data_IF_451006636835
#
_entry.id   IF_451006636835
#
_cell.length_a   1.000
_cell.length_b   1.000
_cell.length_c   1.000
_cell.angle_alpha   90.00
_cell.angle_beta   90.00
_cell.angle_gamma   90.00
#
_symmetry.space_group_name_H-M   'P 1'
#
loop_
_entity.id
_entity.type
_entity.pdbx_description
1 polymer ?
#
# COMPACT_ATOMS: atom_id res chain seq x y z
N UNK A 1 -16.70 -32.11 -45.39
CA UNK A 1 -15.82 -30.56 -44.51
C UNK A 1 -15.90 -30.48 -43.56
N UNK A 2 -14.30 -30.24 -42.97
CA UNK A 2 -14.57 -30.17 -41.79
C UNK A 2 -15.34 -28.94 -40.96
N UNK A 3 -15.43 -28.55 -39.80
CA UNK A 3 -16.10 -27.53 -39.36
C UNK A 3 -14.28 -26.92 -38.56
N UNK A 4 -14.64 -25.38 -38.89
CA UNK A 4 -13.72 -24.75 -38.69
C UNK A 4 -12.77 -24.80 -37.26
N UNK A 5 -11.63 -24.85 -36.62
CA UNK A 5 -10.83 -25.49 -35.71
C UNK A 5 -10.87 -24.18 -34.69
N UNK A 6 -11.68 -24.62 -33.35
CA UNK A 6 -11.38 -23.54 -32.49
C UNK A 6 -10.32 -23.30 -32.06
N UNK A 7 -9.82 -22.29 -32.14
CA UNK A 7 -8.25 -21.97 -31.52
C UNK A 7 -8.59 -21.82 -29.44
N UNK A 8 -7.53 -22.60 -29.56
CA UNK A 8 -7.53 -22.71 -27.65
C UNK A 8 -7.43 -21.00 -27.45
N UNK A 9 -8.48 -20.63 -26.39
CA UNK A 9 -8.27 -19.43 -25.01
C UNK A 9 -7.69 -19.17 -24.68
N UNK A 10 -5.95 -19.17 -24.62
CA UNK A 10 -4.96 -19.18 -24.46
C UNK A 10 -4.82 -17.42 -24.32
N UNK A 11 -4.86 -16.52 -23.08
CA UNK A 11 -4.79 -15.28 -23.01
C UNK A 11 -5.26 -14.31 -22.24
N UNK A 12 -5.48 -15.01 -21.13
CA UNK A 12 -6.48 -14.20 -20.01
C UNK A 12 -4.72 -13.40 -19.64
N UNK A 13 -4.79 -12.55 -20.42
CA UNK A 13 -3.91 -11.11 -19.95
C UNK A 13 -4.20 -10.85 -18.87
N UNK A 14 -4.16 -10.91 -17.57
CA UNK A 14 -4.29 -10.10 -15.97
C UNK A 14 -4.03 -8.99 -16.64
N UNK A 15 -4.35 -7.87 -16.98
CA UNK A 15 -3.39 -6.30 -16.33
C UNK A 15 -3.82 -5.52 -15.09
N UNK A 16 -2.38 -5.23 -14.54
CA UNK A 16 -2.59 -5.63 -12.93
C UNK A 16 -3.17 -4.04 -13.05
N UNK A 17 -4.23 -3.67 -12.50
CA UNK A 17 -4.26 -1.91 -12.16
C UNK A 17 -3.50 -1.56 -11.28
N UNK A 18 -3.22 0.09 -11.82
CA UNK A 18 -1.77 0.47 -10.73
C UNK A 18 -2.82 1.05 -9.83
N UNK A 19 -1.90 1.05 -8.41
CA UNK A 19 -2.39 1.12 -7.20
C UNK A 19 -2.84 2.67 -6.86
N UNK A 20 -3.90 2.95 -7.26
CA UNK A 20 -4.13 4.65 -6.50
C UNK A 20 -4.54 4.52 -5.40
N UNK A 21 -4.02 4.03 -4.05
CA UNK A 21 -4.19 4.25 -2.59
C UNK A 21 -4.68 2.90 -2.37
N UNK A 22 -4.26 2.42 -1.23
CA UNK A 22 -4.02 1.48 -0.13
C UNK A 22 -3.88 2.34 1.02
N UNK A 23 -5.24 2.31 2.26
CA UNK A 23 -5.13 2.86 3.77
C UNK A 23 -4.18 1.56 4.25
N UNK A 24 -3.01 1.41 5.04
CA UNK A 24 -3.27 0.58 6.07
C UNK A 24 -3.83 1.13 7.41
N UNK A 25 -4.29 -0.01 8.29
CA UNK A 25 -5.48 0.10 9.58
C UNK A 25 -3.64 -0.72 10.14
N UNK A 26 -3.15 -0.35 11.07
CA UNK A 26 -2.14 -0.96 12.30
C UNK A 26 -2.94 -0.90 13.68
N UNK A 27 -3.08 -1.47 14.65
CA UNK A 27 -3.83 -1.65 16.04
C UNK A 27 -2.88 -0.61 16.66
N UNK A 28 -3.36 0.56 17.28
CA UNK A 28 -2.54 1.18 18.35
C UNK A 28 -1.76 0.74 18.97
N UNK A 29 -0.52 1.14 19.14
CA UNK A 29 0.89 0.70 20.32
C UNK A 29 -0.43 0.81 21.37
N UNK A 30 0.31 -0.45 22.27
CA UNK A 30 -0.88 -0.98 23.32
C UNK A 30 -1.83 -0.02 23.96
N UNK A 31 -2.51 -0.31 24.57
CA UNK A 31 -3.26 -0.31 26.25
C UNK A 31 -4.68 -0.65 25.97
N UNK A 32 -4.65 -2.00 26.25
CA UNK A 32 -5.74 -2.94 27.18
C UNK A 32 -6.95 -2.91 26.46
N UNK A 33 -7.70 -3.84 26.97
CA UNK A 33 -8.55 -4.99 26.29
C UNK A 33 -10.06 -4.63 26.30
N UNK A 34 -10.64 -5.57 25.49
CA UNK A 34 -11.41 -6.41 25.86
C UNK A 34 -13.01 -6.03 24.60
N UNK A 35 -13.21 -6.99 23.90
CA UNK A 35 -14.52 -7.96 23.27
C UNK A 35 -15.33 -6.99 21.89
N UNK A 36 -15.60 -7.61 20.73
CA UNK A 36 -16.51 -7.53 20.09
C UNK A 36 -15.73 -8.56 19.21
N UNK A 37 -16.42 -9.75 19.41
CA UNK A 37 -16.55 -10.74 17.98
C UNK A 37 -17.05 -10.27 16.65
N UNK A 38 -16.43 -9.71 15.51
CA UNK A 38 -17.19 -9.39 14.34
C UNK A 38 -16.01 -10.35 13.46
N UNK A 39 -16.97 -11.21 12.98
CA UNK A 39 -15.22 -12.06 12.17
C UNK A 39 -15.53 -11.31 10.74
N UNK A 40 -14.00 -10.73 10.63
CA UNK A 40 -13.40 -10.37 9.28
C UNK A 40 -13.69 -11.36 8.27
N UNK A 41 -14.09 -11.20 7.38
CA UNK A 41 -13.81 -12.19 6.19
C UNK A 41 -12.31 -11.97 5.74
N UNK A 42 -11.73 -13.36 4.88
CA UNK A 42 -10.73 -13.58 4.79
C UNK A 42 -10.36 -12.25 3.53
N UNK A 43 -9.35 -11.84 3.45
CA UNK A 43 -9.20 -10.94 2.59
C UNK A 43 -8.44 -11.36 1.35
N UNK A 44 -9.17 -11.10 0.07
CA UNK A 44 -9.23 -11.51 -1.52
C UNK A 44 -8.13 -11.21 -1.68
N UNK A 45 -7.05 -11.79 -2.48
CA UNK A 45 -5.52 -11.50 -3.35
C UNK A 45 -5.92 -10.36 -4.14
N UNK A 46 -7.49 -10.20 -4.56
CA UNK A 46 -7.95 -9.32 -5.52
C UNK A 46 -8.46 -8.32 -4.71
N UNK A 47 -7.98 -7.05 -4.02
CA UNK A 47 -8.43 -6.33 -3.26
C UNK A 47 -9.38 -5.12 -3.91
N UNK A 48 -8.96 -5.09 -5.47
CA UNK A 48 -9.73 -3.95 -5.80
C UNK A 48 -10.68 -3.90 -6.53
N UNK A 49 -11.34 -5.83 -7.14
CA UNK A 49 -12.86 -6.71 -7.24
C UNK A 49 -13.97 -5.41 -7.25
N UNK A 50 -14.20 -5.05 -6.40
CA UNK A 50 -15.42 -4.47 -5.97
C UNK A 50 -15.24 -3.01 -6.08
N UNK A 51 -14.25 -2.69 -6.34
CA UNK A 51 -13.68 -0.95 -5.87
C UNK A 51 -13.55 -0.59 -7.49
N UNK A 52 -12.69 -1.13 -8.59
CA UNK A 52 -12.57 -0.96 -9.80
C UNK A 52 -13.27 -2.03 -10.60
N UNK A 53 -14.36 -1.61 -10.32
CA UNK A 53 -15.85 -2.62 -11.31
C UNK A 53 -16.09 -2.72 -12.91
N UNK A 54 -15.20 -1.98 -13.19
CA UNK A 54 -15.09 -1.75 -14.61
C UNK A 54 -13.80 -2.00 -15.18
N UNK A 55 -12.67 -2.54 -14.33
CA UNK A 55 -11.42 -3.21 -14.73
C UNK A 55 -11.14 -4.57 -14.10
N UNK A 56 -10.84 -5.65 -14.75
CA UNK A 56 -10.10 -7.48 -14.38
C UNK A 56 -8.99 -6.23 -13.17
N UNK A 57 -9.18 -7.05 -11.83
CA UNK A 57 -8.84 -6.71 -11.20
C UNK A 57 -7.30 -7.94 -10.82
N UNK A 58 -5.88 -7.43 -10.85
CA UNK A 58 -4.93 -8.50 -10.26
C UNK A 58 -4.24 -8.15 -8.93
N UNK A 59 -3.08 -9.10 -8.89
CA UNK A 59 -2.49 -8.84 -7.53
C UNK A 59 -1.90 -7.79 -7.45
N UNK A 60 -1.99 -7.16 -6.24
CA UNK A 60 -1.18 -5.95 -6.08
C UNK A 60 -0.26 -6.30 -5.09
N UNK A 61 0.71 -5.32 -4.68
CA UNK A 61 1.67 -5.63 -3.27
C UNK A 61 1.37 -5.46 -2.37
N UNK A 62 -0.14 -4.91 -1.93
CA UNK A 62 -1.08 -5.07 -0.61
C UNK A 62 -0.94 -6.20 0.29
N UNK A 63 -0.84 -7.17 -0.44
CA UNK A 63 -0.99 -8.52 0.38
C UNK A 63 0.59 -9.02 0.80
N UNK A 64 1.82 -8.77 -0.43
CA UNK A 64 2.58 -9.24 -0.05
C UNK A 64 3.56 -8.29 1.07
N UNK A 65 3.61 -6.88 1.12
CA UNK A 65 3.42 -5.80 2.26
C UNK A 65 2.93 -6.58 3.18
N UNK A 66 1.33 -6.53 3.68
CA UNK A 66 1.11 -7.04 4.73
C UNK A 66 1.26 -8.20 5.46
N UNK A 67 1.65 -9.48 4.06
CA UNK A 67 2.34 -10.31 4.85
C UNK A 67 3.70 -10.65 5.26
N UNK A 68 4.45 -9.39 4.91
CA UNK A 68 6.13 -9.14 5.41
C UNK A 68 5.98 -8.65 6.87
N UNK A 69 5.39 -7.92 7.14
CA UNK A 69 4.59 -6.96 8.55
C UNK A 69 4.30 -8.27 9.38
N UNK A 70 3.19 -9.10 9.56
CA UNK A 70 3.08 -9.91 9.74
C UNK A 70 3.83 -10.47 10.28
N UNK A 71 5.07 -11.09 9.38
CA UNK A 71 6.18 -11.90 9.49
C UNK A 71 6.88 -11.16 10.37
N UNK A 72 7.80 -10.14 10.66
CA UNK A 72 8.28 -9.33 11.49
C UNK A 72 7.98 -9.16 12.91
N UNK A 73 6.55 -8.66 12.56
CA UNK A 73 5.75 -9.07 14.40
C UNK A 73 6.23 -10.10 15.05
N UNK A 74 6.14 -11.33 14.04
CA UNK A 74 6.09 -12.67 14.51
C UNK A 74 7.82 -13.33 14.91
N UNK A 75 8.79 -12.54 14.41
CA UNK A 75 9.91 -13.11 14.71
C UNK A 75 10.44 -13.14 16.22
N UNK A 76 10.97 -13.58 17.02
CA UNK A 76 11.15 -13.63 18.35
C UNK A 76 12.77 -13.09 18.48
N UNK A 77 12.98 -12.30 19.32
CA UNK A 77 14.20 -11.49 19.20
C UNK A 77 15.37 -12.52 20.00
N UNK A 78 15.98 -12.75 19.11
CA UNK A 78 17.78 -13.75 19.52
C UNK A 78 17.58 -15.07 19.77
N UNK A 79 18.33 -16.33 18.55
CA UNK A 79 18.22 -17.72 19.43
C UNK A 79 19.33 -17.95 20.43
N UNK A 80 18.84 -17.86 21.74
CA UNK A 80 19.11 -18.61 22.83
C UNK A 80 18.38 -20.03 23.11
N UNK A 81 19.45 -21.28 22.31
CA UNK A 81 19.24 -22.42 22.86
C UNK A 81 18.01 -23.22 23.55
N UNK A 82 17.81 -24.33 22.50
CA UNK A 82 16.72 -25.18 23.35
C UNK A 82 16.51 -25.31 24.94
N UNK A 83 15.13 -25.63 25.09
CA UNK A 83 14.77 -27.13 25.79
C UNK A 83 13.63 -27.33 25.79
N UNK A 84 12.94 -28.65 25.12
CA UNK A 84 12.00 -29.82 25.36
C UNK A 84 10.56 -29.43 25.48
N UNK A 85 9.70 -30.07 24.92
CA UNK A 85 8.30 -30.13 25.08
C UNK A 85 7.76 -30.21 26.46
N UNK A 86 7.08 -29.22 26.93
CA UNK A 86 6.24 -29.12 28.30
C UNK A 86 5.16 -28.00 27.90
N UNK A 87 3.64 -28.75 28.17
CA UNK A 87 2.73 -28.03 28.35
C UNK A 87 2.69 -27.07 29.03
N UNK A 88 2.61 -25.36 29.30
CA UNK A 88 2.25 -24.43 30.08
C UNK A 88 1.96 -23.27 29.42
N UNK A 89 0.55 -23.46 29.35
CA UNK A 89 -0.45 -22.13 28.80
C UNK A 89 -0.02 -20.79 29.28
N UNK A 90 1.33 -20.23 28.73
CA UNK A 90 1.65 -18.80 28.95
C UNK A 90 0.19 -17.97 28.89
N UNK A 91 0.10 -17.40 29.92
CA UNK A 91 -0.62 -16.34 29.89
C UNK A 91 -0.14 -14.82 29.33
N UNK A 92 0.74 -14.73 29.10
CA UNK A 92 1.53 -13.43 28.30
C UNK A 92 1.51 -13.53 26.64
N UNK A 93 0.52 -14.09 26.07
CA UNK A 93 0.43 -13.86 24.54
C UNK A 93 0.55 -12.73 24.54
N UNK A 94 1.10 -11.89 23.80
CA UNK A 94 1.06 -10.52 23.04
C UNK A 94 -0.23 -11.08 22.02
N UNK A 95 -1.74 -10.07 21.74
CA UNK A 95 -2.46 -9.70 20.53
C UNK A 95 -1.99 -10.08 19.20
N UNK A 96 -2.25 -10.63 18.95
CA UNK A 96 -1.58 -11.32 17.46
C UNK A 96 -1.95 -9.95 16.82
N UNK A 97 -0.85 -9.43 16.06
CA UNK A 97 -0.93 -8.17 15.13
C UNK A 97 -1.99 -8.13 14.61
N UNK A 98 -3.35 -7.34 14.27
CA UNK A 98 -4.12 -7.62 13.08
C UNK A 98 -4.30 -6.38 12.00
N UNK A 99 -3.56 -6.37 10.88
CA UNK A 99 -3.82 -5.71 10.01
C UNK A 99 -5.24 -5.54 9.30
N UNK A 100 -5.44 -4.34 8.51
CA UNK A 100 -6.45 -3.93 7.90
C UNK A 100 -5.77 -3.29 6.65
N UNK A 101 -6.25 -4.26 5.57
CA UNK A 101 -6.14 -2.85 4.43
C UNK A 101 -8.05 -2.68 4.06
N UNK A 102 -7.50 -0.99 3.68
CA UNK A 102 -8.59 -0.45 2.72
C UNK A 102 -8.04 0.00 1.58
N UNK A 103 -8.84 -1.06 0.47
CA UNK A 103 -8.13 -1.05 -1.11
C UNK A 103 -9.34 0.25 -1.36
N UNK A 104 -9.01 1.11 -2.11
CA UNK A 104 -9.24 2.50 -2.85
C UNK A 104 -8.92 3.20 -3.88
N UNK A 105 -8.30 2.27 -4.44
CA UNK A 105 -7.54 2.37 -5.52
C UNK A 105 -8.31 2.29 -7.21
N UNK A 106 -8.26 3.23 -8.52
CA UNK A 106 -8.98 3.10 -9.51
C UNK A 106 -8.37 3.38 -10.70
N UNK A 107 -8.05 2.34 -11.89
CA UNK A 107 -7.01 2.49 -12.58
C UNK A 107 -7.29 3.24 -13.69
N UNK A 108 -6.37 4.21 -14.12
CA UNK A 108 -6.22 5.39 -15.21
C UNK A 108 -7.07 6.57 -14.71
N UNK A 109 -6.68 6.96 -13.54
CA UNK A 109 -7.24 8.05 -13.32
C UNK A 109 -6.41 9.17 -12.73
N UNK A 110 -6.01 10.46 -12.95
CA UNK A 110 -5.29 11.17 -12.95
C UNK A 110 -5.14 12.13 -11.48
N UNK A 111 -4.15 12.50 -11.28
CA UNK A 111 -4.01 12.89 -9.54
C UNK A 111 -4.99 13.91 -9.16
N UNK A 112 -5.57 15.06 -10.72
CA UNK A 112 -6.58 16.13 -10.03
C UNK A 112 -8.19 15.39 -9.56
N UNK A 113 -8.42 14.20 -10.58
CA UNK A 113 -9.72 13.45 -9.77
C UNK A 113 -9.09 13.14 -8.32
N UNK A 114 -8.12 13.02 -7.44
CA UNK A 114 -8.07 12.42 -6.69
C UNK A 114 -7.84 13.68 -5.33
N UNK A 115 -8.16 15.22 -6.25
CA UNK A 115 -7.84 16.20 -5.28
C UNK A 115 -9.67 16.63 -4.43
N UNK A 116 -9.34 17.10 -2.76
CA UNK A 116 -10.54 17.36 -2.05
C UNK A 116 -11.84 17.36 -2.41
N UNK A 117 -12.86 17.02 -2.53
CA UNK A 117 -14.07 17.48 -2.90
C UNK A 117 -14.62 16.22 -4.20
N UNK A 118 -13.32 15.59 -4.66
CA UNK A 118 -13.50 14.86 -5.86
C UNK A 118 -13.98 13.34 -5.28
N UNK A 119 -14.60 12.82 -6.16
CA UNK A 119 -15.71 11.50 -5.47
C UNK A 119 -14.69 10.20 -5.34
N UNK A 120 -13.17 10.11 -5.84
CA UNK A 120 -12.55 8.73 -5.74
C UNK A 120 -11.90 9.45 -4.13
N UNK A 121 -11.68 10.98 -4.30
CA UNK A 121 -10.94 11.29 -2.56
C UNK A 121 -12.39 10.99 -1.69
N UNK A 122 -13.15 11.82 -1.91
CA UNK A 122 -14.34 11.20 -0.74
C UNK A 122 -14.96 10.09 -0.20
N UNK A 123 -14.27 9.25 -1.17
CA UNK A 123 -14.59 7.92 -0.83
C UNK A 123 -13.60 7.29 -0.59
N UNK A 124 -12.22 7.61 -0.39
CA UNK A 124 -11.59 7.27 0.14
C UNK A 124 -10.95 7.65 1.50
N UNK A 125 -11.77 8.44 2.10
CA UNK A 125 -11.54 9.26 2.69
C UNK A 125 -12.57 8.23 3.96
N UNK A 126 -13.99 8.50 3.31
CA UNK A 126 -15.12 8.04 3.70
C UNK A 126 -14.66 6.43 4.22
N UNK A 127 -14.18 5.48 3.62
CA UNK A 127 -13.59 4.12 3.36
C UNK A 127 -12.23 3.85 4.67
N UNK A 128 -11.80 4.81 5.01
CA UNK A 128 -10.84 4.99 5.93
C UNK A 128 -11.75 5.23 7.36
N UNK A 129 -12.15 6.23 7.25
CA UNK A 129 -13.16 6.44 8.64
C UNK A 129 -13.95 5.38 8.95
N UNK A 130 -14.20 4.72 8.20
CA UNK A 130 -15.47 3.78 8.69
C UNK A 130 -14.47 2.25 8.99
N UNK A 131 -13.48 1.97 8.22
CA UNK A 131 -12.34 1.48 8.47
C UNK A 131 -11.97 1.04 10.22
N UNK A 132 -11.54 2.43 10.46
CA UNK A 132 -11.48 3.00 12.04
C UNK A 132 -12.44 3.00 12.99
N UNK A 133 -13.45 3.36 12.51
CA UNK A 133 -14.65 3.50 13.68
C UNK A 133 -15.34 2.01 13.62
N UNK A 134 -15.38 0.75 12.60
CA UNK A 134 -15.74 -0.85 13.02
C UNK A 134 -14.33 -1.30 13.30
N UNK A 135 -13.43 -0.73 13.27
CA UNK A 135 -12.23 -1.61 13.29
C UNK A 135 -11.26 -1.90 14.64
N UNK A 136 -11.60 -0.45 15.23
CA UNK A 136 -10.72 -0.08 16.35
C UNK A 136 -9.16 0.01 16.23
N UNK A 137 -8.95 0.26 15.07
CA UNK A 137 -7.52 0.41 14.42
C UNK A 137 -7.31 1.79 14.48
N UNK A 138 -6.07 1.95 14.57
CA UNK A 138 -4.81 3.84 13.95
C UNK A 138 -4.95 3.65 12.54
N UNK A 139 -4.71 4.50 11.97
CA UNK A 139 -4.17 4.43 10.65
C UNK A 139 -2.66 4.41 10.65
N UNK A 140 -2.12 3.93 10.09
CA UNK A 140 -0.41 3.66 10.17
C UNK A 140 0.08 4.28 8.72
N UNK A 141 -0.23 4.17 7.95
CA UNK A 141 0.12 4.44 6.33
C UNK A 141 -0.84 4.70 5.35
N UNK A 142 -0.40 5.80 4.40
CA UNK A 142 -0.82 5.57 3.22
C UNK A 142 -0.26 5.20 2.36
N UNK A 143 -0.17 3.63 1.18
CA UNK A 143 -0.02 3.45 0.00
C UNK A 143 -0.03 4.04 -1.02
N UNK A 144 0.72 5.03 -1.69
CA UNK A 144 0.19 5.87 -2.88
C UNK A 144 0.98 4.87 -4.08
N UNK A 145 0.50 5.25 -4.79
CA UNK A 145 1.02 4.07 -6.31
C UNK A 145 0.26 4.61 -7.54
N UNK A 146 0.85 6.45 -8.16
CA UNK A 146 -0.12 6.49 -8.88
C UNK A 146 0.66 7.83 -10.24
N UNK A 147 0.33 8.01 -11.11
CA UNK A 147 0.84 8.75 -11.68
C UNK A 147 0.88 8.62 -13.29
N UNK A 148 0.80 7.37 -13.79
CA UNK A 148 1.30 7.21 -15.48
C UNK A 148 -0.26 7.39 -15.95
N UNK A 149 -1.41 7.98 -15.80
CA UNK A 149 -2.09 8.36 -16.43
C UNK A 149 -1.79 10.13 -16.71
N UNK A 150 -1.02 11.07 -15.44
CA UNK A 150 -0.99 11.89 -15.18
C UNK A 150 0.55 12.18 -16.54
N UNK A 151 1.62 11.04 -16.93
CA UNK A 151 2.31 11.22 -17.85
C UNK A 151 1.99 11.53 -19.61
N UNK A 152 0.62 11.80 -20.16
CA UNK A 152 0.05 11.89 -21.26
C UNK A 152 0.10 13.38 -21.37
N UNK A 153 -0.52 14.36 -20.22
CA UNK A 153 -0.56 15.83 -20.92
C UNK A 153 0.68 16.77 -19.85
N UNK A 154 1.65 17.60 -20.52
CA UNK A 154 2.85 18.40 -20.15
C UNK A 154 2.15 18.91 -18.78
N UNK A 155 0.64 19.86 -18.73
CA UNK A 155 0.69 20.21 -18.19
C UNK A 155 -0.05 19.30 -16.52
N UNK A 156 -0.26 18.46 -17.27
CA UNK A 156 -0.46 17.32 -15.87
C UNK A 156 0.42 16.92 -15.03
N UNK A 157 1.21 16.41 -15.94
CA UNK A 157 3.15 16.02 -15.34
C UNK A 157 3.68 17.01 -14.73
N UNK A 158 3.64 18.28 -15.40
CA UNK A 158 4.20 19.90 -14.50
C UNK A 158 3.32 19.69 -13.09
N UNK A 159 1.99 19.95 -12.86
CA UNK A 159 0.91 20.34 -11.96
C UNK A 159 1.57 19.10 -10.78
N UNK A 160 2.29 17.66 -11.50
CA UNK A 160 1.80 16.90 -10.32
C UNK A 160 2.64 17.12 -9.01
N UNK A 161 3.32 17.61 -8.79
CA UNK A 161 4.04 17.50 -7.47
C UNK A 161 3.17 18.56 -6.59
N UNK A 162 2.72 19.56 -7.02
CA UNK A 162 2.41 20.52 -6.52
C UNK A 162 0.88 19.81 -5.75
N UNK A 163 -0.09 19.13 -7.05
CA UNK A 163 -1.57 18.49 -6.50
C UNK A 163 -1.25 17.01 -5.46
N UNK A 164 0.44 16.11 -5.54
CA UNK A 164 0.53 15.75 -4.55
C UNK A 164 1.09 15.83 -3.13
N UNK A 165 0.93 17.21 -2.88
CA UNK A 165 1.55 17.26 -1.99
C UNK A 165 -0.08 18.07 -0.96
N UNK A 166 -0.52 18.66 -1.75
CA UNK A 166 -1.62 19.64 -1.57
C UNK A 166 -2.75 17.42 -1.19
N UNK A 167 -2.69 16.87 -1.82
CA UNK A 167 -3.57 15.49 -1.52
C UNK A 167 -3.16 14.62 -0.38
N UNK A 168 -1.35 14.95 -0.29
CA UNK A 168 -1.00 14.78 1.55
C UNK A 168 -1.95 15.14 2.66
N UNK A 169 -1.34 16.67 2.09
CA UNK A 169 -1.99 17.69 3.18
C UNK A 169 -3.49 17.78 3.26
N UNK A 170 -4.45 17.59 2.28
CA UNK A 170 -5.79 17.35 2.26
C UNK A 170 -6.03 15.84 3.71
N UNK A 171 -5.55 14.44 2.96
CA UNK A 171 -5.44 13.21 3.51
C UNK A 171 -5.27 13.67 5.12
N UNK A 172 -4.31 13.81 5.77
CA UNK A 172 -3.91 14.48 7.13
C UNK A 172 -4.69 15.09 7.79
N UNK A 173 -5.28 15.83 7.52
CA UNK A 173 -6.46 16.94 7.96
C UNK A 173 -7.67 16.21 8.05
N UNK A 174 -7.93 15.45 6.90
CA UNK A 174 -9.50 14.75 6.91
C UNK A 174 -10.02 13.58 7.69
N UNK A 175 -8.35 12.88 7.51
CA UNK A 175 -8.27 11.40 8.80
C UNK A 175 -7.88 12.26 10.24
N UNK A 176 -7.53 13.22 10.31
CA UNK A 176 -7.48 13.87 11.78
C UNK A 176 -5.88 13.85 12.09
N UNK A 177 -4.98 12.56 10.81
CA UNK A 177 -3.44 12.39 11.42
C UNK A 177 -2.16 13.19 11.15
N UNK A 178 -1.92 14.45 11.77
CA UNK A 178 -1.34 15.49 11.27
C UNK A 178 0.06 14.70 10.51
N UNK A 179 0.93 13.30 11.35
CA UNK A 179 1.84 12.71 11.37
C UNK A 179 1.61 11.60 10.50
N UNK A 180 0.40 11.13 9.30
CA UNK A 180 0.39 9.92 8.48
C UNK A 180 1.55 9.93 7.89
N UNK A 181 2.05 8.48 7.65
CA UNK A 181 3.22 7.93 6.78
C UNK A 181 2.04 7.99 5.71
N UNK A 182 3.03 7.95 4.34
CA UNK A 182 2.55 8.66 2.97
C UNK A 182 3.80 7.51 2.57
N UNK A 183 3.86 6.03 1.77
CA UNK A 183 4.08 5.65 1.28
C UNK A 183 4.40 6.00 -0.21
N UNK A 184 4.75 7.00 -1.21
CA UNK A 184 4.58 6.59 -2.81
C UNK A 184 5.48 6.19 -3.19
N UNK A 185 5.30 5.78 -4.62
CA UNK A 185 6.30 4.66 -5.13
C UNK A 185 6.34 5.26 -6.52
N UNK A 186 7.39 5.77 -6.89
CA UNK A 186 8.00 6.41 -7.75
C UNK A 186 7.73 5.38 -9.62
N UNK A 187 7.30 6.15 -10.42
CA UNK A 187 6.35 5.41 -11.21
C UNK A 187 7.70 4.48 -12.11
N UNK A 188 7.26 2.89 -12.61
CA UNK A 188 8.13 2.40 -13.23
C UNK A 188 7.70 2.60 -14.80
N UNK A 189 7.03 2.95 -15.33
CA UNK A 189 6.21 3.27 -16.32
C UNK A 189 5.23 4.62 -16.79
N UNK A 190 4.77 4.87 -17.52
CA UNK A 190 3.23 5.96 -18.01
C UNK A 190 3.09 5.57 -19.54
N UNK A 191 1.53 6.19 -19.57
CA UNK A 191 0.80 6.04 -20.10
C UNK A 191 1.31 7.11 -21.48
N UNK A 192 1.76 8.08 -21.17
CA UNK A 192 2.31 9.21 -21.79
C UNK A 192 4.12 9.36 -22.03
N UNK A 193 4.16 10.64 -22.57
CA UNK A 193 5.61 10.91 -22.88
C UNK A 193 6.39 11.91 -21.90
N UNK A 194 5.99 12.22 -21.02
CA UNK A 194 6.20 13.04 -19.56
C UNK A 194 6.77 12.19 -18.43
N UNK A 195 6.56 10.87 -18.48
CA UNK A 195 6.86 10.06 -17.36
C UNK A 195 8.49 10.63 -16.77
N UNK A 196 9.20 11.26 -17.25
CA UNK A 196 10.48 11.59 -16.54
C UNK A 196 9.96 13.21 -15.42
N UNK A 197 9.07 13.24 -15.86
CA UNK A 197 8.65 15.24 -15.35
C UNK A 197 7.58 14.17 -13.91
N UNK A 198 7.35 13.41 -14.34
CA UNK A 198 5.73 13.28 -13.11
C UNK A 198 7.21 12.58 -11.95
N UNK A 199 8.43 11.68 -12.69
CA UNK A 199 9.18 11.10 -11.86
C UNK A 199 10.02 11.76 -10.79
N UNK A 200 10.22 12.64 -11.72
CA UNK A 200 11.13 13.75 -10.84
C UNK A 200 10.41 14.73 -9.65
N UNK A 201 9.49 14.75 -10.24
CA UNK A 201 8.12 15.19 -9.53
C UNK A 201 8.04 14.69 -8.25
N UNK A 202 7.62 13.05 -8.35
CA UNK A 202 7.94 12.35 -7.06
C UNK A 202 9.16 12.54 -6.17
N UNK A 203 10.05 12.42 -7.30
CA UNK A 203 11.33 12.58 -6.57
C UNK A 203 11.84 13.48 -5.69
N UNK A 204 11.27 15.09 -6.16
CA UNK A 204 11.80 15.77 -5.24
C UNK A 204 10.33 16.57 -3.67
N UNK A 205 9.17 15.45 -3.84
CA UNK A 205 8.43 15.47 -2.56
C UNK A 205 9.25 16.00 -1.26
N UNK A 206 8.90 16.79 -0.42
CA UNK A 206 10.01 17.38 0.24
C UNK A 206 9.16 17.71 1.86
N UNK A 207 8.25 16.66 2.23
CA UNK A 207 7.95 16.91 3.54
C UNK A 207 7.72 16.07 4.37
N UNK A 208 7.35 16.11 5.99
CA UNK A 208 7.48 15.43 6.91
C UNK A 208 6.45 14.05 6.68
N UNK A 209 7.40 12.93 6.98
CA UNK A 209 6.62 11.58 6.91
C UNK A 209 5.84 10.86 5.89
N UNK A 210 6.90 11.41 4.51
CA UNK A 210 6.65 10.93 3.50
C UNK A 210 8.00 10.19 2.59
N UNK A 211 7.20 9.06 2.48
CA UNK A 211 8.52 8.43 1.58
C UNK A 211 8.36 7.90 0.31
N UNK A 212 9.53 8.19 -0.60
CA UNK A 212 9.30 7.71 -1.86
C UNK A 212 10.12 5.60 -2.31
N UNK A 213 9.14 4.86 -2.55
CA UNK A 213 9.91 3.49 -2.93
C UNK A 213 10.12 4.14 -4.41
N UNK A 214 10.99 3.09 -5.27
CA UNK A 214 11.49 3.72 -6.35
C UNK A 214 10.87 2.45 -7.05
N UNK A 215 10.24 2.19 -7.96
CA UNK A 215 9.67 1.27 -9.15
C UNK A 215 10.13 0.82 -10.29
N UNK A 216 11.32 1.93 -10.79
CA UNK A 216 11.75 1.77 -11.63
C UNK A 216 13.17 0.96 -11.95
N UNK A 217 12.95 -0.04 -13.28
CA UNK A 217 13.32 -1.24 -12.78
C UNK A 217 12.84 -2.55 -12.68
N UNK A 218 11.46 -2.59 -12.59
CA UNK A 218 10.55 -3.45 -11.75
C UNK A 218 10.50 -4.04 -13.27
N UNK A 219 9.80 -5.42 -13.10
CA UNK A 219 9.80 -5.85 -14.56
C UNK A 219 7.72 -5.83 -15.15
N UNK A 220 7.83 -5.20 -16.16
CA UNK A 220 6.45 -4.90 -16.63
C UNK A 220 5.73 -6.12 -17.00
N UNK A 221 4.43 -5.93 -17.20
CA UNK A 221 3.42 -7.16 -17.93
C UNK A 221 3.99 -7.19 -19.58
N UNK A 222 3.13 -7.90 -19.82
CA UNK A 222 3.30 -8.12 -21.73
C UNK A 222 2.78 -6.07 -22.45
N UNK A 223 1.92 -5.65 -21.17
CA UNK A 223 1.20 -4.38 -22.07
C UNK A 223 2.61 -3.34 -22.22
N UNK A 224 3.40 -3.37 -21.40
CA UNK A 224 4.75 -2.78 -21.32
C UNK A 224 4.15 -1.30 -20.48
N UNK A 225 3.22 -1.41 -19.71
CA UNK A 225 2.38 -0.42 -18.90
C UNK A 225 2.64 -0.68 -17.43
N UNK A 226 1.99 -2.37 -17.04
CA UNK A 226 1.17 -3.02 -15.47
C UNK A 226 2.48 -3.25 -15.12
N UNK A 227 2.99 -3.17 -14.27
CA UNK A 227 3.81 -4.20 -13.12
C UNK A 227 3.70 -5.59 -13.57
N UNK A 228 4.75 -6.51 -13.61
CA UNK A 228 4.10 -8.09 -13.69
C UNK A 228 3.83 -8.88 -11.89
N UNK A 229 3.45 -9.54 -11.95
CA UNK A 229 2.91 -10.09 -10.65
C UNK A 229 4.45 -10.40 -9.99
N UNK A 230 5.60 -10.87 -10.25
CA UNK A 230 6.86 -10.59 -10.02
C UNK A 230 6.99 -9.45 -9.29
N UNK A 231 7.37 -7.98 -10.09
CA UNK A 231 7.07 -6.78 -9.67
C UNK A 231 6.57 -6.97 -8.50
N UNK A 232 5.44 -7.13 -8.51
CA UNK A 232 4.38 -6.56 -7.54
C UNK A 232 4.52 -7.48 -6.23
N UNK A 233 5.08 -8.82 -6.25
CA UNK A 233 5.32 -9.27 -5.06
C UNK A 233 6.76 -8.61 -4.40
N UNK A 234 7.64 -8.08 -5.33
CA UNK A 234 8.89 -7.28 -4.97
C UNK A 234 8.61 -5.89 -4.72
N UNK A 235 7.57 -5.37 -5.10
CA UNK A 235 7.10 -3.53 -4.69
C UNK A 235 6.63 -3.88 -3.06
N UNK A 236 5.66 -4.97 -2.92
CA UNK A 236 5.25 -4.64 -2.01
C UNK A 236 6.69 -5.45 -0.74
N UNK A 237 7.24 -5.71 -0.94
CA UNK A 237 8.39 -6.28 0.60
C UNK A 237 9.23 -4.72 0.23
N UNK A 238 9.54 -4.45 -0.85
CA UNK A 238 10.14 -2.92 -0.84
C UNK A 238 9.24 -1.73 0.08
N UNK A 239 7.93 -1.66 -0.14
CA UNK A 239 6.69 -1.17 0.48
C UNK A 239 7.24 -1.32 2.26
N UNK A 240 6.85 -2.63 2.48
CA UNK A 240 7.46 -2.68 3.83
C UNK A 240 8.17 -2.46 4.70
N UNK A 241 9.54 -2.73 3.82
CA UNK A 241 11.00 -2.83 4.50
C UNK A 241 10.77 -0.81 4.97
N UNK A 242 10.43 -0.31 3.84
CA UNK A 242 10.03 1.25 4.18
C UNK A 242 9.54 1.51 5.24
N UNK A 243 8.51 1.05 5.31
CA UNK A 243 7.28 1.09 6.20
C UNK A 243 8.25 0.74 7.90
N UNK A 244 9.11 -0.59 7.74
CA UNK A 244 9.24 -0.78 9.17
C UNK A 244 10.67 -0.22 9.61
N UNK A 245 11.34 0.27 8.36
CA UNK A 245 12.52 1.55 8.69
C UNK A 245 12.24 2.70 9.52
N UNK A 246 11.03 3.35 8.70
CA UNK A 246 10.59 4.65 9.68
C UNK A 246 10.09 4.27 10.77
N UNK A 247 9.08 3.45 11.10
CA UNK A 247 8.61 2.77 12.68
C UNK A 247 10.08 2.78 13.62
N UNK A 248 11.01 2.25 12.84
CA UNK A 248 12.23 1.82 13.68
C UNK A 248 13.43 3.70 14.01
N UNK A 249 12.98 4.27 12.77
CA UNK A 249 13.59 5.52 13.20
C UNK A 249 12.43 6.51 14.24
N UNK A 250 11.78 5.57 14.20
CA UNK A 250 10.77 6.89 14.65
C UNK A 250 10.57 6.36 17.03
N UNK A 251 11.18 5.12 17.11
CA UNK A 251 11.38 4.69 18.31
C UNK A 251 12.91 5.08 18.86
N UNK A 252 13.11 6.42 20.03
CA UNK A 252 14.37 6.62 20.45
C UNK A 252 15.07 5.97 21.19
N UNK A 253 14.73 4.80 21.72
CA UNK A 253 15.61 3.42 22.65
C UNK A 253 16.26 2.25 20.95
N UNK A 254 15.98 2.83 20.17
CA UNK A 254 17.37 1.53 19.55
C UNK A 254 18.59 2.54 19.06
N UNK A 255 18.70 3.98 19.47
CA UNK A 255 19.84 4.56 19.25
C UNK A 255 21.11 4.11 21.01
N UNK A 256 20.61 4.43 21.65
CA UNK A 256 21.02 3.81 23.29
C UNK A 256 21.39 2.36 23.33
N UNK A 257 22.37 1.62 22.66
CA UNK A 257 23.31 0.51 23.02
C UNK A 257 24.88 1.38 23.39
N UNK A 258 25.32 1.62 24.23
CA UNK A 258 26.46 1.96 24.32
C UNK A 258 28.01 0.98 23.99
N UNK A 259 28.86 1.38 23.30
CA UNK A 259 30.16 1.01 23.08
C UNK A 259 30.81 1.36 24.33
N UNK A 260 30.93 -0.28 25.46
CA UNK A 260 31.94 -0.39 26.37
C UNK A 260 33.13 -1.01 25.81
#
# INVERSE_FOLDING_TARGET
MKPPARRPLLGLLAAAAALSCLLLLAPPPRLFPSSSSSARAPTSPYLHADIDTHKTCGLGPAMPFAHRLLLSSSSPSSPSSLPAPSTVSDPGGEDPLVLGLVPCAVGGTRIWMWARGQPLYEAAVARARAAVAGGGGALGAVLWFQGESDTIEVDDARAYGGKMERLVADLREDLGSPNLLVIQVGLASGEGNYTDIVRDAQRSINLPNVILVDAMGLPLSDDQLHLSTEAQLRLGEMLAQAYLEFESSRDPKAIESPHQ
#
